data_IF_877703010049
#
_entry.id   IF_877703010049
#
_cell.length_a   1.000
_cell.length_b   1.000
_cell.length_c   1.000
_cell.angle_alpha   90.00
_cell.angle_beta   90.00
_cell.angle_gamma   90.00
#
_symmetry.space_group_name_H-M   'P 1'
#
loop_
_entity.id
_entity.type
_entity.pdbx_description
1 polymer ?
#
# COMPACT_ATOMS: atom_id res chain seq x y z
N UNK A 1 -0.44 7.99 22.12
CA UNK A 1 -0.87 6.97 21.99
C UNK A 1 -0.98 6.42 20.61
N UNK A 2 -2.16 6.89 20.28
CA UNK A 2 -2.99 6.76 18.76
C UNK A 2 -2.02 6.75 18.12
N UNK A 3 -0.88 7.98 17.86
CA UNK A 3 -0.01 8.28 16.80
C UNK A 3 1.14 7.29 16.70
N UNK A 4 1.50 6.28 17.63
CA UNK A 4 2.20 5.41 17.78
C UNK A 4 1.79 4.24 17.10
N UNK A 5 0.52 3.93 17.49
CA UNK A 5 -0.11 2.79 16.93
C UNK A 5 -0.37 3.32 15.24
N UNK A 6 -0.77 4.14 15.34
CA UNK A 6 -0.78 4.72 13.99
C UNK A 6 0.18 4.55 12.61
N UNK A 7 1.42 4.80 13.34
CA UNK A 7 2.71 4.94 12.86
C UNK A 7 2.78 3.15 12.65
N UNK A 8 2.81 2.25 13.23
CA UNK A 8 3.03 0.74 13.26
C UNK A 8 2.03 0.19 12.29
N UNK A 9 0.84 0.80 12.12
CA UNK A 9 -0.34 0.05 11.14
C UNK A 9 0.31 0.54 9.78
N UNK A 10 1.13 2.08 10.06
CA UNK A 10 1.47 2.83 8.17
C UNK A 10 2.49 1.75 8.19
N UNK A 11 3.49 1.06 9.09
CA UNK A 11 5.07 0.69 8.55
C UNK A 11 4.38 -0.52 7.98
N UNK A 12 3.29 -1.35 8.45
CA UNK A 12 2.28 -2.98 7.99
C UNK A 12 1.99 -2.18 6.64
N UNK A 13 1.22 -1.57 6.41
CA UNK A 13 0.80 -0.85 5.01
C UNK A 13 2.08 -0.52 4.27
N UNK A 14 2.97 -0.32 4.62
CA UNK A 14 4.10 -0.23 3.20
C UNK A 14 5.17 -1.29 3.09
N UNK A 15 4.70 -2.41 3.76
CA UNK A 15 5.35 -3.58 3.30
C UNK A 15 4.57 -4.25 2.89
N UNK A 16 2.72 -4.30 3.05
CA UNK A 16 2.09 -5.43 2.35
C UNK A 16 1.78 -4.36 0.88
N UNK A 17 1.88 -3.25 1.15
CA UNK A 17 2.11 -2.74 -0.69
C UNK A 17 3.16 -3.22 -1.47
N UNK A 18 4.79 -2.89 -0.98
CA UNK A 18 5.96 -3.40 -1.63
C UNK A 18 5.74 -4.79 -2.04
N UNK A 19 4.67 -5.82 -1.13
CA UNK A 19 4.53 -7.51 -1.32
C UNK A 19 4.24 -7.20 -2.41
N UNK A 20 3.00 -6.43 -2.23
CA UNK A 20 2.05 -6.45 -3.65
C UNK A 20 2.49 -6.57 -5.18
N UNK A 21 3.19 -5.14 -4.69
CA UNK A 21 4.24 -4.68 -5.91
C UNK A 21 4.80 -5.71 -6.29
N UNK A 22 5.58 -6.43 -5.76
CA UNK A 22 6.82 -7.50 -6.17
C UNK A 22 5.93 -8.65 -6.61
N UNK A 23 4.68 -9.07 -6.42
CA UNK A 23 4.22 -9.75 -6.37
C UNK A 23 3.61 -9.37 -7.96
N UNK A 24 3.41 -8.55 -8.37
CA UNK A 24 2.76 -8.09 -9.33
C UNK A 24 4.13 -7.92 -10.64
N UNK A 25 5.56 -7.56 -10.28
CA UNK A 25 6.82 -7.68 -10.86
C UNK A 25 7.09 -9.19 -11.47
N UNK A 26 6.69 -10.39 -10.22
CA UNK A 26 7.29 -11.84 -10.62
C UNK A 26 6.38 -11.75 -11.56
N UNK A 27 4.86 -12.04 -11.43
CA UNK A 27 4.07 -11.91 -12.64
C UNK A 27 4.32 -11.54 -13.76
N UNK A 28 4.97 -10.42 -14.25
CA UNK A 28 5.54 -10.03 -15.81
C UNK A 28 6.76 -10.76 -15.78
N UNK A 29 8.06 -10.88 -15.46
CA UNK A 29 9.04 -11.83 -15.16
C UNK A 29 8.66 -13.42 -15.39
N UNK A 30 7.29 -13.72 -15.05
CA UNK A 30 7.26 -15.36 -15.22
C UNK A 30 6.84 -14.97 -16.68
N UNK A 31 5.95 -14.06 -16.93
CA UNK A 31 5.99 -14.53 -18.37
C UNK A 31 6.78 -13.95 -19.30
N UNK A 32 7.62 -12.91 -19.12
CA UNK A 32 8.82 -13.00 -20.08
C UNK A 32 9.65 -14.60 -19.53
N UNK A 33 9.71 -15.53 -18.70
CA UNK A 33 10.38 -16.62 -18.77
C UNK A 33 9.58 -17.56 -19.69
N UNK A 34 8.12 -17.43 -19.86
CA UNK A 34 7.23 -18.04 -20.67
C UNK A 34 7.15 -17.80 -22.17
N UNK A 35 7.72 -16.71 -22.54
CA UNK A 35 8.37 -16.25 -23.63
C UNK A 35 6.80 -15.61 -24.32
N UNK A 36 6.40 -15.14 -23.39
CA UNK A 36 4.83 -14.12 -24.09
C UNK A 36 5.14 -12.83 -24.48
N UNK A 37 6.49 -12.72 -24.50
CA UNK A 37 6.52 -11.37 -25.19
C UNK A 37 6.71 -11.39 -26.65
N UNK A 38 6.85 -10.08 -27.58
CA UNK A 38 6.95 -10.39 -29.07
C UNK A 38 8.75 -10.04 -28.97
N UNK A 39 9.13 -9.23 -27.44
CA UNK A 39 10.52 -9.00 -28.02
C UNK A 39 10.73 -9.01 -26.48
N UNK A 40 12.65 -8.58 -26.81
CA UNK A 40 13.35 -8.63 -25.01
C UNK A 40 12.96 -6.88 -24.91
N UNK A 41 12.48 -5.98 -25.40
CA UNK A 41 12.37 -4.91 -25.52
C UNK A 41 11.12 -4.76 -24.22
N UNK A 42 10.27 -4.76 -25.41
CA UNK A 42 8.75 -5.14 -24.63
C UNK A 42 8.12 -5.24 -23.08
N UNK A 43 9.17 -6.94 -22.84
CA UNK A 43 9.02 -6.80 -21.30
C UNK A 43 9.91 -6.10 -20.38
N UNK A 44 10.74 -5.91 -21.09
CA UNK A 44 11.54 -4.77 -20.37
C UNK A 44 10.91 -3.34 -20.16
N UNK A 45 10.11 -2.80 -20.99
CA UNK A 45 9.52 -1.76 -20.95
C UNK A 45 7.71 -1.98 -20.09
N UNK A 46 7.54 -3.11 -20.11
CA UNK A 46 6.33 -3.81 -19.09
C UNK A 46 6.95 -3.44 -18.17
N UNK A 47 7.85 -4.22 -17.68
CA UNK A 47 8.14 -4.36 -16.31
C UNK A 47 8.86 -2.94 -15.55
N UNK A 48 9.33 -1.89 -16.58
CA UNK A 48 9.79 -0.29 -15.91
C UNK A 48 8.54 -0.01 -15.93
N UNK A 49 7.62 0.07 -16.80
CA UNK A 49 6.09 0.31 -16.34
C UNK A 49 5.62 0.36 -15.39
N UNK A 50 5.54 -0.72 -14.57
CA UNK A 50 4.47 -1.64 -13.59
C UNK A 50 5.56 -1.20 -12.34
N UNK A 51 7.07 -0.75 -12.34
CA UNK A 51 7.51 -0.30 -11.02
C UNK A 51 7.11 1.19 -11.18
N UNK A 52 7.72 1.77 -12.30
CA UNK A 52 7.27 3.36 -11.98
C UNK A 52 6.03 3.45 -11.56
N UNK A 53 5.28 2.73 -11.81
CA UNK A 53 3.60 3.04 -11.46
C UNK A 53 3.55 3.04 -10.20
N UNK A 54 4.14 1.83 -9.90
CA UNK A 54 3.93 1.08 -8.89
C UNK A 54 4.36 1.80 -7.61
N UNK A 55 5.95 2.39 -7.53
CA UNK A 55 6.62 3.65 -6.75
C UNK A 55 5.67 4.64 -6.59
N UNK A 56 5.45 5.24 -7.73
CA UNK A 56 4.92 6.48 -7.55
C UNK A 56 3.48 6.41 -6.89
N UNK A 57 2.64 5.60 -7.12
CA UNK A 57 1.42 5.04 -6.18
C UNK A 57 2.07 5.23 -4.48
N UNK A 58 2.78 4.65 -4.06
CA UNK A 58 3.45 4.02 -2.79
C UNK A 58 3.92 5.38 -2.36
N UNK A 59 5.36 6.20 -3.06
CA UNK A 59 5.52 7.51 -2.95
C UNK A 59 4.35 8.20 -2.41
N UNK A 60 3.27 8.38 -3.39
CA UNK A 60 1.81 9.58 -3.05
C UNK A 60 1.68 8.98 -1.52
N UNK A 61 1.16 7.52 -1.13
CA UNK A 61 0.76 7.02 -0.04
C UNK A 61 1.54 7.27 1.16
N UNK A 62 2.84 6.66 0.82
CA UNK A 62 3.63 6.62 2.72
C UNK A 62 4.86 8.14 2.78
N UNK A 63 4.84 8.60 1.83
CA UNK A 63 6.25 9.66 1.69
C UNK A 63 5.43 11.14 2.31
N UNK A 64 6.29 11.59 3.12
CA UNK A 64 6.14 13.13 3.75
C UNK A 64 5.04 12.67 4.69
N UNK A 65 4.77 11.64 5.17
CA UNK A 65 3.48 11.46 6.45
C UNK A 65 4.17 12.61 7.21
N UNK A 66 3.44 13.45 7.82
CA UNK A 66 3.07 13.96 9.25
C UNK A 66 2.67 13.81 10.65
N UNK A 67 2.39 13.67 11.34
CA UNK A 67 2.11 13.48 12.81
C UNK A 67 0.17 13.65 12.49
N UNK A 68 0.32 14.81 11.51
CA UNK A 68 -1.13 15.58 11.28
C UNK A 68 -2.04 14.77 10.42
N UNK A 69 -1.57 14.11 9.09
CA UNK A 69 -1.82 13.58 8.74
C UNK A 69 -2.06 11.81 9.06
N UNK A 70 -1.55 11.19 10.39
CA UNK A 70 -1.45 9.95 10.54
C UNK A 70 -2.56 8.97 10.28
N UNK A 71 -4.21 10.00 11.12
CA UNK A 71 -5.17 8.87 11.21
C UNK A 71 -5.43 9.12 9.47
N UNK A 72 -5.56 9.79 8.84
CA UNK A 72 -6.29 9.81 7.63
C UNK A 72 -5.39 8.92 6.57
N UNK A 73 -3.72 8.97 6.67
CA UNK A 73 -3.39 7.96 6.18
C UNK A 73 -3.88 6.51 6.36
N UNK A 74 -4.05 5.89 7.66
CA UNK A 74 -4.21 5.12 8.32
C UNK A 74 -5.77 4.65 7.50
N UNK A 75 -6.23 5.17 7.33
CA UNK A 75 -7.69 5.24 6.89
C UNK A 75 -7.83 4.94 5.27
N UNK A 76 -7.28 5.81 4.49
CA UNK A 76 -6.74 5.24 3.21
C UNK A 76 -6.08 4.08 3.27
N UNK A 77 -4.93 3.40 4.12
CA UNK A 77 -4.68 2.57 3.92
C UNK A 77 -5.51 1.09 4.39
N UNK A 78 -6.87 1.25 4.95
CA UNK A 78 -7.42 0.53 5.49
C UNK A 78 -8.48 0.35 4.45
N UNK A 79 -8.40 1.62 3.55
CA UNK A 79 -9.29 1.32 2.54
C UNK A 79 -8.84 0.69 1.14
N UNK A 80 -7.44 0.68 0.79
CA UNK A 80 -6.89 0.50 0.13
C UNK A 80 -6.63 -1.48 0.17
N UNK A 81 -6.83 -1.71 0.92
CA UNK A 81 -6.74 -3.15 1.52
C UNK A 81 -5.31 -3.67 2.02
N UNK A 82 -4.64 -2.66 2.46
CA UNK A 82 -3.19 -2.88 2.76
C UNK A 82 -3.01 -3.28 4.54
N UNK A 83 -3.68 -3.02 5.47
CA UNK A 83 -4.23 -3.42 6.28
C UNK A 83 -5.58 -3.68 6.56
N UNK A 84 -5.56 -4.46 8.32
CA UNK A 84 -6.72 -5.10 8.31
C UNK A 84 -7.78 -4.41 9.86
N UNK A 85 -8.67 -4.49 10.33
CA UNK A 85 -9.40 -3.75 11.41
C UNK A 85 -8.96 -4.62 12.61
N UNK A 86 -7.87 -5.56 12.63
CA UNK A 86 -7.20 -6.17 13.56
C UNK A 86 -5.97 -5.11 13.47
N UNK A 87 -5.21 -4.51 12.83
CA UNK A 87 -4.22 -3.76 12.56
C UNK A 87 -4.56 -2.70 13.37
N UNK A 88 -5.78 -2.30 13.36
CA UNK A 88 -6.23 -0.45 14.03
C UNK A 88 -6.63 -1.19 15.77
N UNK A 89 -6.71 -2.16 16.39
CA UNK A 89 -7.40 -2.63 17.36
C UNK A 89 -6.66 -1.92 18.58
N UNK A 90 -5.46 -1.52 18.18
CA UNK A 90 -4.80 -0.84 19.54
C UNK A 90 -5.34 0.35 19.78
N UNK A 91 -5.86 1.19 18.61
CA UNK A 91 -6.35 2.92 19.08
C UNK A 91 -7.64 2.59 19.89
N UNK A 92 -7.61 3.87 20.40
CA UNK A 92 -9.03 4.59 21.52
C UNK A 92 -10.46 4.19 21.17
N UNK A 93 -11.10 3.59 21.85
CA UNK A 93 -12.21 3.40 21.63
C UNK A 93 -12.99 4.82 20.24
N UNK A 94 -12.79 5.81 20.70
CA UNK A 94 -13.40 7.22 20.12
C UNK A 94 -12.75 7.25 18.62
N UNK A 95 -11.32 6.74 18.30
CA UNK A 95 -10.43 6.99 17.29
C UNK A 95 -11.07 5.64 16.32
N UNK A 96 -11.56 4.49 16.90
CA UNK A 96 -11.90 3.52 16.31
C UNK A 96 -13.51 3.95 15.67
N UNK A 97 -14.41 4.63 16.79
CA UNK A 97 -15.47 4.63 16.13
C UNK A 97 -15.41 5.97 15.13
N UNK A 98 -14.38 6.93 15.10
CA UNK A 98 -13.96 7.78 14.22
C UNK A 98 -14.42 7.24 12.62
N UNK A 99 -13.08 6.30 12.68
CA UNK A 99 -12.66 5.57 11.40
C UNK A 99 -13.67 4.55 10.42
N UNK A 100 -14.79 3.90 12.03
CA UNK A 100 -15.76 3.22 11.41
C UNK A 100 -16.85 3.89 10.78
N UNK A 101 -17.16 5.10 11.19
CA UNK A 101 -18.19 5.90 10.76
C UNK A 101 -17.78 6.20 8.92
N UNK A 102 -16.29 6.75 8.72
CA UNK A 102 -15.82 7.26 7.85
C UNK A 102 -15.88 6.36 7.10
N UNK A 103 -15.35 5.11 7.42
CA UNK A 103 -15.63 3.94 6.59
C UNK A 103 -16.81 3.71 5.70
N UNK A 104 -17.59 3.76 6.54
CA UNK A 104 -18.97 3.88 6.52
C UNK A 104 -19.69 4.46 5.10
N UNK A 105 -19.15 6.11 4.78
CA UNK A 105 -19.12 7.07 3.56
C UNK A 105 -19.92 5.90 2.33
#
# INVERSE_FOLDING_TARGET
MDKKIARIAIDKGTENACKEAMENFEAIVKEWQEGKFTSQQDAYNKLYNAVDIKNAAISRRYDGITGGRYLQTVMDILQDGHITESDISGFSEDTKEMIKVWMSR
#
